data_IF_008449889740
#
_entry.id   IF_008449889740
#
_cell.length_a   1.000
_cell.length_b   1.000
_cell.length_c   1.000
_cell.angle_alpha   90.00
_cell.angle_beta   90.00
_cell.angle_gamma   90.00
#
_symmetry.space_group_name_H-M   'P 1'
#
loop_
_entity.id
_entity.type
_entity.pdbx_description
1 polymer ?
#
# COMPACT_ATOMS: atom_id res chain seq x y z
N UNK A 1 -22.68 -10.99 30.73
CA UNK A 1 -23.35 -9.93 30.05
C UNK A 1 -23.46 -10.87 28.55
N UNK A 2 -24.87 -11.09 28.07
CA UNK A 2 -24.62 -12.14 26.94
C UNK A 2 -25.35 -11.46 26.15
N UNK A 3 -24.53 -11.57 25.18
CA UNK A 3 -24.30 -10.67 23.92
C UNK A 3 -25.89 -11.10 22.84
N UNK A 4 -26.44 -10.55 22.33
CA UNK A 4 -27.48 -10.73 21.21
C UNK A 4 -26.57 -11.09 20.63
N UNK A 5 -27.72 -12.14 19.69
CA UNK A 5 -27.26 -13.03 17.98
C UNK A 5 -26.50 -12.43 17.29
N UNK A 6 -25.44 -12.56 16.87
CA UNK A 6 -24.55 -12.11 15.73
C UNK A 6 -25.31 -11.74 14.85
N UNK A 7 -26.18 -12.68 14.07
CA UNK A 7 -27.44 -12.63 13.13
C UNK A 7 -27.94 -10.86 13.40
N UNK A 8 -28.32 -10.57 14.54
CA UNK A 8 -29.06 -9.36 14.99
C UNK A 8 -28.39 -8.23 14.38
N UNK A 9 -27.04 -7.79 14.92
CA UNK A 9 -26.04 -7.25 14.69
C UNK A 9 -25.75 -7.03 12.85
N UNK A 10 -25.95 -7.98 12.47
CA UNK A 10 -25.50 -7.91 10.46
C UNK A 10 -27.28 -7.57 10.10
N UNK A 11 -28.24 -7.33 10.41
CA UNK A 11 -29.18 -6.78 10.03
C UNK A 11 -29.23 -5.20 10.60
N UNK A 12 -28.47 -5.11 11.46
CA UNK A 12 -28.70 -3.85 12.03
C UNK A 12 -27.51 -2.97 11.15
N UNK A 13 -26.06 -3.74 10.77
CA UNK A 13 -25.21 -2.99 10.25
C UNK A 13 -25.47 -2.44 8.60
N UNK A 14 -26.29 -3.85 8.33
CA UNK A 14 -26.70 -3.23 6.86
C UNK A 14 -27.76 -2.10 6.91
N UNK A 15 -28.85 -2.30 7.69
CA UNK A 15 -29.94 -0.84 7.93
C UNK A 15 -28.99 0.04 7.85
N UNK A 16 -28.00 0.16 8.89
CA UNK A 16 -27.37 1.83 8.81
C UNK A 16 -26.91 2.30 8.33
N UNK A 17 -25.87 0.95 6.94
CA UNK A 17 -25.52 1.51 5.59
C UNK A 17 -26.11 1.75 4.55
N UNK A 18 -27.42 1.25 4.33
CA UNK A 18 -28.82 1.63 3.82
C UNK A 18 -29.32 2.42 4.27
N UNK A 19 -29.90 2.98 5.42
CA UNK A 19 -30.54 3.64 5.76
C UNK A 19 -31.80 3.67 5.51
N UNK A 20 -31.67 2.35 5.14
CA UNK A 20 -33.23 2.11 4.68
C UNK A 20 -34.11 0.25 4.98
N UNK A 21 -35.03 0.33 5.85
CA UNK A 21 -34.95 -1.19 6.08
C UNK A 21 -35.65 -2.26 4.86
N UNK A 22 -36.20 -1.31 3.83
CA UNK A 22 -36.76 -2.19 2.66
C UNK A 22 -35.44 -2.15 1.84
N UNK A 23 -34.35 -1.80 1.13
CA UNK A 23 -32.94 -1.76 0.87
C UNK A 23 -32.29 -3.15 1.89
N UNK A 24 -32.11 -2.92 2.71
CA UNK A 24 -31.50 -3.65 3.69
C UNK A 24 -32.69 -5.11 3.55
N UNK A 25 -33.74 -5.34 3.41
CA UNK A 25 -34.17 -6.63 3.75
C UNK A 25 -34.03 -6.99 2.09
N UNK A 26 -33.68 -6.44 0.81
CA UNK A 26 -33.54 -6.68 -0.34
C UNK A 26 -32.04 -7.19 -0.57
N UNK A 27 -30.86 -6.38 0.09
CA UNK A 27 -29.61 -7.01 0.53
C UNK A 27 -29.10 -8.02 1.01
N UNK A 28 -30.26 -8.37 1.96
CA UNK A 28 -30.41 -9.21 3.21
C UNK A 28 -30.97 -10.36 2.45
N UNK A 29 -31.69 -10.57 1.35
CA UNK A 29 -32.52 -11.56 0.82
C UNK A 29 -34.01 -12.01 1.83
N UNK A 30 -34.29 -11.19 2.32
CA UNK A 30 -35.13 -11.42 3.29
C UNK A 30 -37.05 -10.49 3.22
N UNK A 31 -37.78 -10.11 4.10
CA UNK A 31 -39.05 -9.72 4.31
C UNK A 31 -38.44 -8.56 4.83
N UNK A 32 -38.93 -6.99 4.42
CA UNK A 32 -38.80 -5.72 5.26
C UNK A 32 -39.33 -5.93 6.71
N UNK A 33 -40.76 -6.99 7.13
CA UNK A 33 -40.81 -7.50 8.45
C UNK A 33 -39.67 -8.20 9.16
N UNK A 34 -39.57 -9.22 8.82
CA UNK A 34 -38.15 -9.85 9.42
C UNK A 34 -36.70 -8.67 9.55
N UNK A 35 -36.51 -7.55 9.00
CA UNK A 35 -35.43 -7.11 9.17
C UNK A 35 -36.06 -5.50 10.70
N UNK A 36 -36.91 -5.22 10.16
CA UNK A 36 -37.75 -4.62 11.75
C UNK A 36 -38.16 -5.06 12.62
N UNK A 37 -37.98 -6.25 12.63
CA UNK A 37 -38.20 -7.09 13.95
C UNK A 37 -37.07 -7.44 14.37
N UNK A 38 -35.93 -7.82 13.58
CA UNK A 38 -34.38 -8.23 14.18
C UNK A 38 -33.90 -7.09 14.83
N UNK A 39 -33.94 -5.79 14.32
CA UNK A 39 -33.80 -4.68 14.99
C UNK A 39 -33.96 -4.68 16.30
N UNK A 40 -35.48 -4.72 16.37
CA UNK A 40 -36.67 -4.44 17.46
C UNK A 40 -36.17 -5.06 18.41
N UNK A 41 -35.37 -6.56 18.19
CA UNK A 41 -35.10 -7.70 19.36
C UNK A 41 -33.93 -6.76 19.62
N UNK A 42 -32.99 -6.19 18.92
CA UNK A 42 -31.64 -5.87 19.29
C UNK A 42 -31.85 -4.70 20.13
N UNK A 43 -32.81 -3.78 19.79
CA UNK A 43 -32.92 -2.42 20.83
C UNK A 43 -33.30 -3.08 22.02
N UNK A 44 -34.53 -3.94 22.16
CA UNK A 44 -34.84 -4.09 22.99
C UNK A 44 -33.68 -5.10 24.23
N UNK A 45 -32.66 -5.60 23.54
CA UNK A 45 -31.71 -6.73 24.60
C UNK A 45 -30.94 -5.48 24.97
N UNK A 46 -30.43 -4.27 23.71
CA UNK A 46 -29.45 -3.19 23.91
C UNK A 46 -30.29 -2.12 25.72
N UNK A 47 -31.68 -2.21 25.68
CA UNK A 47 -32.65 -1.08 26.21
C UNK A 47 -32.01 0.41 25.61
N UNK A 48 -31.90 0.48 24.70
CA UNK A 48 -31.48 1.46 23.75
C UNK A 48 -31.85 1.59 22.36
N UNK A 49 -32.70 2.79 21.63
CA UNK A 49 -32.81 3.09 20.30
C UNK A 49 -31.81 2.97 19.82
N UNK A 50 -31.72 2.58 18.21
CA UNK A 50 -30.10 2.70 17.51
C UNK A 50 -31.25 3.48 16.51
N UNK A 51 -32.48 3.33 15.98
CA UNK A 51 -33.08 4.26 14.35
C UNK A 51 -33.61 4.95 15.12
N UNK A 52 -34.10 6.51 14.35
CA UNK A 52 -35.15 7.02 14.74
C UNK A 52 -35.91 7.08 13.27
N UNK A 53 -37.21 7.61 13.52
CA UNK A 53 -37.76 7.54 12.46
C UNK A 53 -38.48 8.54 12.48
N UNK A 54 -38.21 9.70 11.26
CA UNK A 54 -38.42 10.97 10.69
C UNK A 54 -38.82 10.88 9.73
N UNK A 55 -39.89 11.63 8.91
CA UNK A 55 -40.28 11.62 7.38
C UNK A 55 -40.24 10.61 6.55
N UNK A 56 -41.05 9.26 7.12
CA UNK A 56 -40.55 8.12 5.99
C UNK A 56 -39.44 7.23 6.06
N UNK A 57 -38.32 8.39 6.82
CA UNK A 57 -36.51 7.64 6.93
C UNK A 57 -36.63 7.12 8.09
N UNK A 58 -35.58 6.60 7.68
CA UNK A 58 -34.72 6.37 9.18
C UNK A 58 -33.56 6.97 9.32
N UNK A 59 -33.20 7.47 11.04
CA UNK A 59 -31.83 7.96 10.64
C UNK A 59 -31.42 7.15 11.92
N UNK A 60 -29.98 6.87 11.78
CA UNK A 60 -29.76 6.48 13.16
C UNK A 60 -29.08 7.12 14.16
N UNK A 61 -29.99 7.04 15.33
CA UNK A 61 -29.66 7.54 16.96
C UNK A 61 -28.04 7.52 17.21
N UNK A 62 -27.30 8.55 18.00
CA UNK A 62 -26.14 8.46 18.55
C UNK A 62 -25.57 7.27 19.31
N UNK A 63 -26.65 6.56 19.54
CA UNK A 63 -26.38 4.76 20.11
C UNK A 63 -26.10 4.40 19.16
N UNK A 64 -27.04 4.45 17.85
CA UNK A 64 -26.69 4.14 16.70
C UNK A 64 -25.43 3.91 15.82
N UNK A 65 -25.46 5.36 16.07
CA UNK A 65 -23.69 5.43 15.40
C UNK A 65 -22.62 5.23 15.79
N UNK A 66 -22.61 4.80 16.78
CA UNK A 66 -21.43 4.05 18.08
C UNK A 66 -21.47 2.83 17.58
N UNK A 67 -22.58 2.37 17.63
CA UNK A 67 -22.87 0.36 17.66
C UNK A 67 -22.15 0.44 16.10
N UNK A 68 -22.61 1.24 15.07
CA UNK A 68 -22.50 1.12 13.51
C UNK A 68 -20.80 1.06 13.56
N UNK A 69 -20.06 2.08 13.42
CA UNK A 69 -18.84 1.52 13.85
C UNK A 69 -18.29 0.90 14.40
N UNK A 70 -18.79 0.44 15.22
CA UNK A 70 -17.95 -1.21 16.24
C UNK A 70 -18.24 -2.40 14.67
N UNK A 71 -19.94 -2.64 14.90
CA UNK A 71 -20.65 -3.84 13.84
C UNK A 71 -19.55 -3.53 12.37
N UNK A 72 -19.41 -2.64 11.55
CA UNK A 72 -18.78 -2.70 10.43
C UNK A 72 -17.36 -2.94 10.85
N UNK A 73 -16.62 -2.80 11.58
CA UNK A 73 -15.58 -3.20 11.86
C UNK A 73 -15.06 -4.46 11.90
N UNK A 74 -16.07 -5.11 12.90
CA UNK A 74 -16.28 -6.88 12.86
C UNK A 74 -16.68 -7.83 12.02
N UNK A 75 -17.54 -7.18 11.38
CA UNK A 75 -18.11 -7.69 9.83
C UNK A 75 -17.09 -7.60 8.82
N UNK A 76 -15.92 -6.37 9.14
CA UNK A 76 -15.31 -6.38 8.08
C UNK A 76 -14.00 -7.56 8.25
N UNK A 77 -13.64 -7.67 9.59
CA UNK A 77 -12.63 -8.52 10.36
C UNK A 77 -12.98 -10.13 10.08
N UNK A 78 -14.49 -10.40 10.21
CA UNK A 78 -14.57 -11.56 9.88
C UNK A 78 -14.57 -12.07 7.94
N UNK A 79 -15.25 -10.99 7.24
CA UNK A 79 -15.28 -11.24 5.80
C UNK A 79 -13.79 -11.25 5.33
N UNK A 80 -12.84 -10.71 5.73
CA UNK A 80 -11.21 -10.97 5.89
C UNK A 80 -11.24 -12.33 6.84
N UNK A 81 -11.45 -12.62 7.85
CA UNK A 81 -10.66 -14.29 8.03
C UNK A 81 -11.73 -15.41 7.43
N UNK A 82 -13.00 -15.05 6.90
CA UNK A 82 -13.19 -15.93 6.19
C UNK A 82 -12.68 -16.40 4.46
N UNK A 83 -12.54 -14.76 4.21
CA UNK A 83 -11.50 -15.28 2.48
C UNK A 83 -10.15 -15.44 2.93
N UNK A 84 -9.28 -15.42 4.54
CA UNK A 84 -8.25 -15.78 4.40
C UNK A 84 -8.14 -17.63 4.40
N UNK A 85 -9.00 -17.96 4.98
CA UNK A 85 -9.71 -19.79 5.28
C UNK A 85 -10.10 -20.34 3.69
N UNK A 86 -10.73 -19.03 2.78
CA UNK A 86 -10.87 -20.08 1.49
C UNK A 86 -9.53 -19.71 0.03
N UNK A 87 -9.20 -18.59 0.95
CA UNK A 87 -7.46 -18.51 0.31
C UNK A 87 -6.62 -19.42 0.60
N UNK A 88 -6.25 -20.20 2.04
CA UNK A 88 -5.68 -21.15 2.15
C UNK A 88 -5.52 -22.58 1.87
N UNK A 89 -7.19 -22.27 0.88
CA UNK A 89 -7.40 -23.65 -0.13
C UNK A 89 -7.17 -23.37 -1.14
N UNK A 90 -6.42 -22.66 -1.61
CA UNK A 90 -5.33 -21.75 -2.79
C UNK A 90 -4.12 -21.64 -2.65
N UNK A 91 -3.46 -22.82 -2.21
CA UNK A 91 -1.55 -23.08 -1.53
C UNK A 91 -1.15 -22.32 -2.66
N UNK A 92 -1.83 -21.85 -4.00
CA UNK A 92 -0.63 -21.31 -5.64
C UNK A 92 -1.18 -19.91 -5.53
N UNK A 93 -1.77 -19.17 -4.57
CA UNK A 93 -2.63 -17.64 -4.70
C UNK A 93 -1.82 -17.00 -3.55
N UNK A 94 -0.98 -16.01 -4.14
CA UNK A 94 -0.58 -15.24 -3.59
C UNK A 94 -1.01 -13.93 -4.26
N UNK A 95 -1.55 -12.98 -2.81
CA UNK A 95 -2.04 -11.51 -2.43
C UNK A 95 -0.76 -11.06 -2.24
N UNK A 96 -0.33 -9.77 -2.99
CA UNK A 96 0.61 -8.81 -2.81
C UNK A 96 0.32 -7.64 -2.82
N UNK A 97 0.48 -6.69 -1.50
CA UNK A 97 0.49 -5.50 -1.87
C UNK A 97 1.70 -4.78 -1.99
N UNK A 98 1.69 -4.03 -2.87
CA UNK A 98 2.69 -2.93 -4.01
C UNK A 98 2.38 -1.84 -3.78
N UNK A 99 3.64 -0.43 -3.45
CA UNK A 99 3.52 0.49 -3.55
C UNK A 99 3.30 0.67 -5.37
N UNK A 100 2.62 1.80 -5.91
CA UNK A 100 1.79 1.77 -7.26
C UNK A 100 2.94 1.73 -8.08
N UNK A 101 4.00 3.05 -7.68
CA UNK A 101 5.40 3.30 -8.65
C UNK A 101 6.14 1.79 -8.58
N UNK A 102 6.15 1.11 -8.19
CA UNK A 102 7.22 -0.12 -7.97
C UNK A 102 6.63 -0.82 -8.20
N UNK A 103 5.53 -0.98 -7.98
CA UNK A 103 4.59 -2.06 -8.85
C UNK A 103 4.39 -2.02 -10.44
N UNK A 104 4.12 -0.70 -10.65
CA UNK A 104 4.19 -0.59 -12.47
C UNK A 104 5.56 -0.37 -12.93
N UNK A 105 6.51 -0.02 -12.38
CA UNK A 105 7.39 0.16 -13.19
C UNK A 105 9.14 -0.35 -13.14
N UNK A 106 9.24 -1.39 -11.60
CA UNK A 106 9.82 -2.63 -11.36
C UNK A 106 9.11 -3.83 -11.38
N UNK A 107 8.46 -3.76 -10.34
CA UNK A 107 7.80 -5.63 -10.51
C UNK A 107 7.11 -6.22 -11.49
N UNK A 108 5.87 -5.51 -11.97
CA UNK A 108 5.72 -6.13 -13.65
C UNK A 108 6.28 -6.22 -14.42
N UNK A 109 7.29 -5.47 -14.88
CA UNK A 109 7.95 -5.83 -15.99
C UNK A 109 8.82 -7.17 -15.70
N UNK A 110 9.24 -7.46 -14.42
CA UNK A 110 9.80 -8.59 -13.92
C UNK A 110 8.92 -9.83 -13.48
N UNK A 111 7.97 -9.80 -13.44
CA UNK A 111 6.62 -11.23 -13.69
C UNK A 111 6.73 -11.96 -14.56
N UNK A 112 6.97 -12.09 -15.94
CA UNK A 112 7.37 -12.74 -16.50
C UNK A 112 8.47 -13.57 -16.47
N UNK A 113 9.29 -13.35 -15.52
CA UNK A 113 10.57 -14.15 -15.35
C UNK A 113 10.43 -14.82 -13.33
N UNK A 114 9.52 -14.14 -12.72
CA UNK A 114 8.90 -14.94 -11.63
C UNK A 114 7.86 -16.25 -12.05
N UNK A 115 6.99 -16.10 -13.14
CA UNK A 115 6.07 -16.70 -13.35
C UNK A 115 6.93 -17.90 -14.22
N UNK A 116 7.89 -17.68 -14.91
CA UNK A 116 8.63 -18.55 -15.45
C UNK A 116 9.45 -19.54 -14.74
N UNK A 117 9.97 -19.18 -13.59
CA UNK A 117 10.57 -19.83 -12.62
C UNK A 117 9.45 -20.56 -11.37
N UNK A 118 8.29 -19.92 -11.56
CA UNK A 118 7.63 -20.43 -10.44
C UNK A 118 6.05 -20.62 -11.15
N UNK A 119 6.16 -21.61 -11.99
CA UNK A 119 4.70 -21.61 -12.89
C UNK A 119 3.22 -22.08 -12.42
N UNK A 120 3.46 -22.65 -11.24
CA UNK A 120 2.58 -23.35 -10.19
C UNK A 120 2.08 -22.18 -9.75
N UNK A 121 2.58 -20.78 -9.27
CA UNK A 121 1.97 -19.58 -8.20
C UNK A 121 1.55 -18.76 -9.15
N UNK A 122 0.53 -18.36 -8.86
CA UNK A 122 -0.51 -17.17 -9.44
C UNK A 122 -0.43 -15.83 -8.48
N UNK A 123 -0.13 -14.61 -8.84
CA UNK A 123 0.37 -13.62 -8.34
C UNK A 123 -1.17 -12.64 -7.89
N UNK A 124 -1.69 -12.54 -7.46
CA UNK A 124 -2.86 -11.43 -7.40
C UNK A 124 -2.11 -10.16 -6.70
N UNK A 125 -1.74 -8.82 -7.47
CA UNK A 125 -1.15 -7.53 -7.36
C UNK A 125 -2.44 -6.53 -6.67
N UNK A 126 -2.20 -6.41 -5.84
CA UNK A 126 -3.01 -5.00 -5.00
C UNK A 126 -2.13 -3.35 -5.34
N UNK A 127 -2.21 -2.93 -5.64
CA UNK A 127 -1.44 -1.91 -5.70
C UNK A 127 -1.75 -0.63 -4.90
N UNK A 128 -1.41 -0.52 -3.51
CA UNK A 128 -1.28 0.65 -2.76
C UNK A 128 -0.37 0.64 -1.23
N UNK A 129 -0.22 1.78 -1.38
CA UNK A 129 0.71 2.53 -0.46
C UNK A 129 0.45 2.62 1.20
N UNK A 130 1.17 3.09 1.88
CA UNK A 130 0.99 3.32 3.39
C UNK A 130 0.50 2.65 4.02
N UNK A 131 -0.34 2.03 5.60
CA UNK A 131 -0.18 1.24 6.36
C UNK A 131 -1.07 0.52 5.46
N UNK A 132 -1.40 -0.96 6.13
CA UNK A 132 -2.35 -2.11 5.84
C UNK A 132 -2.57 -2.87 7.08
N UNK A 133 -3.95 -3.25 6.70
CA UNK A 133 -4.40 -3.91 7.89
C UNK A 133 -4.28 -4.97 7.26
N UNK A 134 -3.47 -6.32 7.55
CA UNK A 134 -3.44 -7.24 6.97
C UNK A 134 -4.88 -8.30 7.31
N UNK A 135 -4.96 -8.44 8.69
CA UNK A 135 -6.53 -8.89 9.58
C UNK A 135 -7.64 -8.51 8.11
N UNK A 136 -7.81 -7.60 7.51
CA UNK A 136 -8.91 -7.02 6.47
C UNK A 136 -8.65 -6.96 5.64
N UNK A 137 -7.50 -7.03 5.07
CA UNK A 137 -7.33 -6.88 3.60
C UNK A 137 -7.19 -8.16 2.70
N UNK A 138 -6.97 -9.51 3.20
CA UNK A 138 -6.67 -10.57 2.84
C UNK A 138 -5.22 -10.64 1.56
N UNK A 139 -4.64 -9.44 2.26
CA UNK A 139 -3.02 -9.76 1.51
C UNK A 139 -2.29 -10.52 2.40
N UNK A 140 -1.60 -11.75 1.61
CA UNK A 140 -0.70 -12.25 1.94
C UNK A 140 0.86 -11.77 2.21
N UNK A 141 1.39 -10.75 2.10
CA UNK A 141 2.36 -9.90 2.16
C UNK A 141 2.46 -8.77 1.23
N UNK A 142 3.52 -7.70 2.13
CA UNK A 142 3.01 -6.27 1.16
C UNK A 142 4.84 -6.09 1.35
N UNK A 143 4.81 -5.10 0.27
CA UNK A 143 5.82 -4.27 -0.40
C UNK A 143 5.93 -3.05 0.12
N UNK A 144 6.87 -2.49 1.03
CA UNK A 144 6.39 -1.00 1.95
C UNK A 144 8.13 -0.83 2.05
N UNK A 145 8.09 0.68 1.87
CA UNK A 145 9.25 1.44 2.24
C UNK A 145 9.30 1.78 4.09
N UNK A 146 10.43 2.04 4.77
CA UNK A 146 10.56 1.89 6.19
C UNK A 146 10.03 3.67 6.19
N UNK A 147 9.27 4.12 5.84
CA UNK A 147 9.06 5.73 5.82
C UNK A 147 7.96 6.23 6.31
N UNK A 148 7.04 5.25 7.36
CA UNK A 148 5.76 5.10 8.01
C UNK A 148 6.20 4.03 9.20
N UNK A 149 5.60 4.01 10.31
CA UNK A 149 5.26 2.75 11.79
C UNK A 149 4.69 1.89 11.18
N UNK A 150 4.93 0.75 11.14
CA UNK A 150 4.14 -0.58 11.06
C UNK A 150 4.37 -0.87 12.51
N UNK A 151 2.54 -2.35 12.72
CA UNK A 151 2.66 -2.92 13.88
C UNK A 151 3.99 -3.39 14.13
N UNK A 152 4.70 -3.62 15.45
CA UNK A 152 5.57 -4.61 15.63
C UNK A 152 5.21 -6.12 15.71
N UNK A 153 4.19 -6.41 15.78
CA UNK A 153 3.24 -7.69 14.98
C UNK A 153 3.56 -8.13 14.22
N UNK A 154 3.87 -7.34 13.44
CA UNK A 154 4.22 -7.55 11.63
C UNK A 154 5.77 -8.28 11.62
N UNK A 155 5.84 -9.29 11.15
CA UNK A 155 7.06 -9.70 10.75
C UNK A 155 7.73 -8.74 9.46
N UNK A 156 8.84 -8.54 9.47
CA UNK A 156 9.56 -7.92 8.55
C UNK A 156 10.86 -8.24 7.72
N UNK A 157 11.27 -8.04 6.52
CA UNK A 157 12.26 -8.70 6.13
C UNK A 157 12.91 -7.47 4.81
N UNK A 158 14.30 -6.98 5.68
CA UNK A 158 14.71 -5.88 4.34
C UNK A 158 14.88 -6.29 3.34
N UNK A 159 14.44 -5.71 1.91
CA UNK A 159 14.45 -6.22 0.77
C UNK A 159 15.65 -5.55 0.35
N UNK A 160 16.20 -4.67 0.31
CA UNK A 160 17.08 -3.43 -0.22
C UNK A 160 17.08 -2.03 0.84
N UNK A 161 18.41 -1.29 0.13
CA UNK A 161 18.45 -0.21 0.65
C UNK A 161 17.39 0.81 -0.44
N UNK A 162 16.45 1.72 0.14
CA UNK A 162 16.23 2.95 -0.99
C UNK A 162 17.57 3.91 -1.75
N UNK A 163 17.75 3.93 -2.98
CA UNK A 163 18.54 4.66 -3.41
C UNK A 163 17.93 5.79 -4.30
N UNK A 164 18.07 7.29 -4.04
CA UNK A 164 17.15 8.43 -4.76
C UNK A 164 18.14 9.04 -5.46
N UNK A 165 17.87 9.45 -6.35
CA UNK A 165 18.51 10.77 -7.78
C UNK A 165 17.86 11.06 -8.41
N UNK A 166 18.38 12.70 -8.96
CA UNK A 166 17.60 12.77 -9.85
C UNK A 166 17.70 12.57 -11.18
N UNK A 167 16.96 12.36 -11.97
CA UNK A 167 16.73 11.64 -14.00
C UNK A 167 16.51 12.48 -14.39
N UNK A 168 16.79 12.16 -15.69
CA UNK A 168 16.16 13.45 -16.50
C UNK A 168 16.47 12.68 -18.45
N UNK A 169 15.36 13.23 -19.10
CA UNK A 169 15.90 13.03 -20.55
C UNK A 169 16.98 13.22 -20.86
N UNK A 170 17.60 12.45 -21.88
CA UNK A 170 19.03 12.67 -22.42
C UNK A 170 19.30 13.87 -22.96
N UNK A 171 18.16 14.35 -23.87
CA UNK A 171 18.13 14.82 -24.49
C UNK A 171 18.33 17.03 -23.76
N UNK A 172 17.93 16.92 -22.34
CA UNK A 172 17.69 17.30 -21.45
C UNK A 172 19.38 18.49 -20.88
N UNK A 173 18.97 19.23 -20.44
CA UNK A 173 20.28 19.85 -19.86
C UNK A 173 20.42 19.31 -18.10
N UNK A 174 21.31 18.37 -17.94
CA UNK A 174 22.00 18.03 -16.73
C UNK A 174 21.98 18.61 -15.73
N UNK A 175 22.40 20.02 -16.07
CA UNK A 175 22.95 21.17 -14.48
C UNK A 175 21.26 21.18 -13.90
N UNK A 176 21.45 21.69 -12.59
CA UNK A 176 20.28 21.53 -11.75
C UNK A 176 19.64 23.36 -11.85
N UNK A 177 20.74 23.95 -12.02
CA UNK A 177 20.63 25.37 -11.30
C UNK A 177 19.45 25.93 -12.98
N UNK A 178 18.07 26.33 -12.80
CA UNK A 178 17.57 27.41 -13.65
C UNK A 178 16.54 26.12 -13.91
N UNK A 179 16.93 24.88 -14.12
CA UNK A 179 15.97 23.83 -14.26
C UNK A 179 14.45 23.76 -13.41
N UNK A 180 13.58 22.99 -14.09
CA UNK A 180 12.36 22.48 -13.67
C UNK A 180 12.44 21.81 -12.67
N UNK A 181 12.33 21.34 -11.46
CA UNK A 181 12.31 20.40 -10.69
C UNK A 181 10.75 19.68 -10.21
N UNK A 182 10.39 18.25 -10.80
CA UNK A 182 9.66 17.46 -10.33
C UNK A 182 9.68 17.16 -9.81
N UNK A 183 8.71 17.08 -8.77
CA UNK A 183 7.82 16.85 -6.66
C UNK A 183 7.24 15.85 -7.22
N UNK A 184 7.26 14.85 -6.56
CA UNK A 184 5.98 14.44 -5.85
C UNK A 184 5.68 14.09 -4.62
N UNK A 185 3.98 14.11 -4.70
CA UNK A 185 3.25 14.98 -3.25
C UNK A 185 3.50 13.83 -2.14
N UNK A 186 3.67 11.94 -2.63
CA UNK A 186 3.93 11.35 -1.81
C UNK A 186 5.37 11.02 -1.01
N UNK A 187 6.41 11.80 -1.42
CA UNK A 187 7.43 12.04 -0.94
C UNK A 187 7.98 13.55 -1.01
N UNK A 188 7.22 14.41 -0.46
CA UNK A 188 7.42 16.12 -0.37
C UNK A 188 8.77 15.85 -0.28
N UNK A 189 9.63 15.18 0.98
CA UNK A 189 11.03 15.55 1.01
C UNK A 189 12.10 14.94 0.21
N UNK A 190 11.94 14.20 -0.82
CA UNK A 190 12.80 13.38 -1.67
C UNK A 190 13.69 14.62 -2.28
N UNK A 191 13.55 15.65 -2.80
CA UNK A 191 14.83 17.00 -2.85
C UNK A 191 15.19 17.43 -2.21
N UNK A 192 14.62 18.13 -0.91
CA UNK A 192 15.45 18.18 -0.02
C UNK A 192 16.55 17.43 0.87
N UNK A 193 15.93 16.65 0.58
CA UNK A 193 17.08 15.03 1.29
C UNK A 193 18.25 14.71 0.34
N UNK A 194 18.10 14.66 -0.96
CA UNK A 194 19.01 14.42 -1.72
C UNK A 194 19.67 15.83 -1.81
N UNK A 195 19.39 16.78 -1.95
CA UNK A 195 20.40 17.76 -1.90
C UNK A 195 21.34 18.01 -0.81
N UNK A 196 20.85 17.54 0.19
CA UNK A 196 21.35 17.77 1.70
C UNK A 196 22.70 16.55 1.60
N UNK A 197 21.95 15.23 0.88
CA UNK A 197 22.95 14.00 0.98
C UNK A 197 24.12 14.53 0.10
N UNK A 198 23.79 14.84 -1.12
CA UNK A 198 24.63 15.00 -1.96
C UNK A 198 25.56 15.99 -2.10
N UNK A 199 25.31 17.27 -1.27
CA UNK A 199 26.24 18.26 -0.99
C UNK A 199 25.77 19.45 -2.58
N UNK A 200 24.88 18.88 -3.50
CA UNK A 200 24.12 19.56 -4.47
C UNK A 200 23.12 21.07 -3.94
N UNK A 201 23.19 21.88 -4.71
CA UNK A 201 22.70 23.02 -4.65
C UNK A 201 21.56 23.19 -6.10
N UNK A 202 20.60 23.87 -6.13
CA UNK A 202 19.69 23.83 -7.22
C UNK A 202 19.09 25.28 -6.70
N UNK A 203 19.45 26.31 -7.65
CA UNK A 203 19.06 27.80 -7.82
C UNK A 203 18.44 27.98 -8.88
N UNK A 204 17.49 29.13 -8.89
CA UNK A 204 16.51 29.48 -9.50
C UNK A 204 15.40 28.89 -10.16
N UNK A 205 15.54 27.42 -9.25
CA UNK A 205 14.32 26.41 -10.20
C UNK A 205 12.99 26.54 -9.99
N UNK A 206 12.48 26.01 -10.95
CA UNK A 206 10.67 26.26 -11.23
C UNK A 206 10.56 24.72 -10.62
N UNK A 207 9.40 24.78 -9.86
CA UNK A 207 8.65 23.62 -9.32
C UNK A 207 7.47 23.60 -10.24
N UNK A 208 7.57 21.65 -10.06
CA UNK A 208 6.19 21.43 -10.48
C UNK A 208 5.60 19.82 -10.09
N UNK A 209 4.53 20.14 -9.59
CA UNK A 209 4.16 19.24 -8.44
C UNK A 209 3.28 17.83 -9.18
N UNK A 210 3.41 16.58 -8.44
CA UNK A 210 2.99 15.32 -9.15
C UNK A 210 2.88 14.63 -7.96
N UNK A 211 1.41 13.96 -8.01
CA UNK A 211 0.60 12.81 -7.06
C UNK A 211 1.66 11.97 -7.13
N UNK A 212 2.53 11.01 -7.68
CA UNK A 212 2.76 9.86 -7.55
C UNK A 212 4.67 10.20 -8.17
N UNK A 213 5.13 9.36 -7.70
CA UNK A 213 6.93 9.17 -8.76
C UNK A 213 6.74 8.47 -10.11
N UNK A 214 5.41 7.83 -10.67
CA UNK A 214 5.81 7.45 -12.09
C UNK A 214 5.24 8.45 -12.57
N UNK A 215 4.34 9.52 -12.71
CA UNK A 215 4.03 10.86 -12.97
C UNK A 215 5.07 11.74 -13.08
N UNK A 216 6.10 11.95 -12.34
CA UNK A 216 7.55 12.88 -12.41
C UNK A 216 8.38 12.19 -13.54
N UNK A 217 8.66 10.93 -12.74
CA UNK A 217 9.32 10.12 -14.09
C UNK A 217 8.71 10.11 -15.74
N UNK A 218 7.87 10.40 -15.93
CA UNK A 218 7.16 10.32 -17.04
C UNK A 218 7.48 11.44 -17.71
N UNK A 219 6.75 12.57 -17.06
CA UNK A 219 7.03 14.24 -17.03
C UNK A 219 8.77 14.05 -17.38
N UNK A 220 9.53 13.84 -16.83
CA UNK A 220 11.38 13.83 -16.97
C UNK A 220 11.54 13.42 -18.57
N UNK A 221 10.88 11.92 -18.57
CA UNK A 221 11.30 10.89 -19.67
C UNK A 221 10.58 11.86 -20.98
N UNK A 222 9.54 12.71 -20.89
CA UNK A 222 9.21 13.69 -21.53
C UNK A 222 9.74 14.86 -22.30
N UNK A 223 10.84 15.19 -21.09
CA UNK A 223 11.64 16.39 -21.72
C UNK A 223 11.03 17.74 -20.35
N UNK A 224 10.21 17.65 -19.69
CA UNK A 224 9.37 18.45 -18.62
C UNK A 224 10.80 18.98 -18.04
N UNK A 225 12.23 18.50 -17.22
CA UNK A 225 12.34 18.65 -15.71
C UNK A 225 13.16 17.46 -15.63
N UNK A 226 13.93 17.68 -14.84
CA UNK A 226 14.60 16.71 -13.77
C UNK A 226 13.43 16.33 -12.54
N UNK A 227 13.13 14.93 -12.79
CA UNK A 227 12.35 14.18 -11.37
C UNK A 227 13.24 13.35 -10.46
N UNK A 228 12.84 13.68 -9.03
CA UNK A 228 13.67 13.03 -8.16
C UNK A 228 12.98 11.16 -8.67
N UNK A 229 13.91 10.73 -8.35
CA UNK A 229 13.14 8.78 -8.41
C UNK A 229 13.92 8.11 -7.89
N UNK A 230 13.56 7.02 -7.26
CA UNK A 230 14.18 5.73 -7.22
C UNK A 230 14.83 5.14 -7.71
N UNK A 231 16.46 4.44 -7.74
CA UNK A 231 17.30 3.49 -8.87
C UNK A 231 16.25 2.40 -8.91
N UNK A 232 15.69 1.79 -8.09
CA UNK A 232 14.34 0.75 -8.52
C UNK A 232 13.52 1.29 -9.82
N UNK A 233 12.86 2.53 -9.67
CA UNK A 233 11.45 2.60 -10.19
C UNK A 233 12.41 3.04 -12.03
N UNK A 234 12.94 3.37 -11.80
CA UNK A 234 14.17 3.82 -13.16
C UNK A 234 15.33 2.53 -14.02
N UNK A 235 15.45 1.78 -13.51
CA UNK A 235 16.39 1.15 -14.00
C UNK A 235 16.02 0.84 -15.56
N UNK A 236 15.00 0.10 -15.73
CA UNK A 236 15.12 -0.38 -17.14
C UNK A 236 15.18 1.18 -18.14
N UNK A 237 14.60 2.22 -17.95
CA UNK A 237 14.89 3.72 -18.39
C UNK A 237 16.52 3.90 -18.93
N UNK A 238 16.73 3.81 -17.90
CA UNK A 238 18.64 3.91 -17.33
C UNK A 238 19.27 2.95 -18.39
N UNK A 239 18.95 1.83 -18.51
CA UNK A 239 19.69 0.83 -19.25
C UNK A 239 18.88 0.77 -21.37
N UNK A 240 17.90 0.97 -21.02
CA UNK A 240 17.70 1.52 -22.26
C UNK A 240 17.62 3.25 -22.96
N UNK A 241 18.20 3.52 -22.23
CA UNK A 241 19.21 5.03 -22.11
C UNK A 241 17.86 5.88 -22.81
N UNK A 242 16.74 5.96 -22.23
CA UNK A 242 15.67 6.82 -22.14
C UNK A 242 15.71 7.72 -20.95
N UNK A 243 16.32 7.57 -19.79
CA UNK A 243 16.49 8.42 -19.32
C UNK A 243 18.00 8.31 -18.48
N UNK A 244 18.92 9.14 -18.15
CA UNK A 244 19.82 9.69 -17.75
C UNK A 244 19.89 10.25 -16.21
N UNK A 245 20.72 9.54 -15.69
CA UNK A 245 21.24 10.17 -14.15
C UNK A 245 21.97 10.70 -13.75
N UNK A 246 22.17 12.03 -13.87
CA UNK A 246 23.56 12.83 -13.90
C UNK A 246 24.13 12.83 -13.26
N UNK A 247 24.03 12.76 -11.83
CA UNK A 247 23.96 13.08 -10.57
C UNK A 247 24.50 11.98 -9.44
N UNK A 248 24.03 10.62 -10.45
CA UNK A 248 23.79 9.25 -9.77
C UNK A 248 23.15 9.26 -8.41
N UNK A 249 22.77 8.02 -7.72
CA UNK A 249 22.34 7.61 -6.45
C UNK A 249 22.72 8.07 -5.11
N UNK A 250 22.12 8.61 -4.48
CA UNK A 250 22.85 8.30 -2.90
C UNK A 250 21.91 7.58 -2.21
N UNK A 251 21.94 6.84 -1.09
CA UNK A 251 21.10 6.35 0.06
C UNK A 251 20.51 7.57 0.65
N UNK A 252 19.02 7.38 0.91
CA UNK A 252 18.39 8.07 1.83
C UNK A 252 18.22 7.82 3.10
N UNK A 253 18.75 7.08 3.49
CA UNK A 253 18.11 6.35 5.06
C UNK A 253 17.48 5.24 5.15
N UNK A 254 16.62 5.27 4.11
CA UNK A 254 15.40 4.20 4.27
C UNK A 254 15.78 2.56 3.56
N UNK A 255 14.78 1.98 3.31
CA UNK A 255 14.81 0.72 2.73
C UNK A 255 13.36 -0.03 2.85
N UNK A 256 13.63 -0.41 1.50
CA UNK A 256 12.48 -1.28 1.08
C UNK A 256 12.19 -2.81 1.91
N UNK A 257 10.77 -2.92 2.41
CA UNK A 257 10.74 -4.47 3.31
C UNK A 257 9.71 -5.34 2.66
N UNK A 258 9.61 -6.82 3.12
CA UNK A 258 8.50 -7.40 2.81
C UNK A 258 8.00 -7.39 3.89
N UNK A 259 6.76 -6.89 4.54
CA UNK A 259 5.85 -7.24 6.02
C UNK A 259 4.83 -8.65 5.36
N UNK A 260 4.14 -8.75 6.84
CA UNK A 260 3.77 -10.42 6.68
C UNK A 260 2.96 -10.56 7.99
N UNK A 261 1.86 -11.12 8.54
CA UNK A 261 1.11 -11.66 9.50
C UNK A 261 2.06 -12.41 10.06
N UNK A 262 2.79 -13.45 8.72
CA UNK A 262 3.54 -14.84 9.56
C UNK A 262 4.85 -14.52 9.01
N UNK A 263 5.72 -15.46 10.07
CA UNK A 263 6.84 -15.88 9.35
C UNK A 263 7.17 -16.00 8.05
N UNK A 264 8.07 -15.42 6.94
CA UNK A 264 7.60 -16.10 5.51
C UNK A 264 7.79 -17.43 5.30
N UNK A 265 8.66 -17.81 5.77
CA UNK A 265 9.44 -19.29 5.93
C UNK A 265 7.77 -20.20 6.04
N UNK A 266 7.28 -20.12 6.79
CA UNK A 266 5.65 -20.93 7.56
C UNK A 266 4.87 -20.67 5.85
N UNK A 267 4.85 -20.04 4.96
CA UNK A 267 3.98 -19.79 3.73
C UNK A 267 5.25 -20.73 2.93
N UNK A 268 4.96 -21.47 2.07
CA UNK A 268 6.15 -21.97 1.19
C UNK A 268 6.11 -20.67 0.19
N UNK A 269 4.96 -20.24 -0.78
CA UNK A 269 4.54 -19.39 -1.81
C UNK A 269 4.96 -17.78 -1.50
N UNK A 270 5.08 -17.28 -0.20
CA UNK A 270 5.88 -15.99 0.44
C UNK A 270 7.25 -16.04 0.42
N UNK A 271 7.55 -17.14 1.36
CA UNK A 271 9.29 -18.14 0.91
C UNK A 271 9.76 -17.69 -0.39
N UNK A 272 9.43 -18.09 -1.50
CA UNK A 272 9.72 -18.03 -2.99
C UNK A 272 10.29 -17.05 -3.65
N UNK A 273 8.57 -16.08 -3.21
CA UNK A 273 8.21 -14.79 -3.36
C UNK A 273 9.58 -13.99 -2.95
N UNK A 274 9.33 -13.94 -2.09
CA UNK A 274 10.55 -13.27 -1.15
C UNK A 274 12.46 -13.23 -1.59
N UNK A 275 12.47 -14.92 -1.59
CA UNK A 275 13.98 -15.17 -2.51
C UNK A 275 13.85 -14.30 -3.43
N UNK A 276 13.07 -14.68 -4.62
CA UNK A 276 13.10 -13.94 -6.17
C UNK A 276 13.08 -12.56 -6.13
N UNK A 277 12.36 -11.99 -5.10
CA UNK A 277 12.53 -10.97 -5.35
C UNK A 277 13.73 -9.99 -4.69
N UNK A 278 14.29 -10.66 -4.15
CA UNK A 278 15.49 -10.47 -2.84
C UNK A 278 16.86 -10.65 -4.30
N UNK A 279 16.79 -11.31 -5.12
CA UNK A 279 17.59 -11.42 -6.48
C UNK A 279 17.58 -11.10 -6.70
N UNK A 280 15.97 -10.50 -7.83
CA UNK A 280 15.51 -9.67 -8.94
C UNK A 280 16.19 -8.05 -8.30
N UNK A 281 16.05 -7.63 -6.84
CA UNK A 281 16.28 -6.46 -6.30
C UNK A 281 18.00 -6.27 -6.09
N UNK A 282 18.50 -7.35 -5.54
CA UNK A 282 20.19 -7.31 -6.19
C UNK A 282 21.07 -7.36 -7.79
N UNK A 283 20.37 -7.77 -8.65
CA UNK A 283 20.78 -8.00 -9.64
C UNK A 283 20.72 -6.68 -10.42
N UNK A 284 19.42 -5.87 -10.23
CA UNK A 284 19.21 -4.88 -10.56
C UNK A 284 20.05 -3.35 -9.76
N UNK A 285 20.49 -3.34 -8.43
CA UNK A 285 20.99 -2.33 -7.99
C UNK A 285 22.69 -2.88 -8.51
N UNK A 286 23.19 -4.20 -8.15
CA UNK A 286 24.24 -4.33 -8.60
C UNK A 286 24.68 -3.83 -10.35
N UNK A 287 23.60 -3.87 -11.54
CA UNK A 287 24.09 -3.39 -12.58
C UNK A 287 24.28 -2.38 -12.51
N UNK A 288 23.40 -1.10 -11.76
CA UNK A 288 23.30 0.02 -11.53
C UNK A 288 24.43 0.59 -10.84
N UNK A 289 25.56 -0.62 -10.50
CA UNK A 289 26.82 -0.16 -9.62
C UNK A 289 26.34 0.10 -8.49
N UNK A 290 25.10 0.01 -7.89
CA UNK A 290 25.07 0.20 -6.23
C UNK A 290 24.87 -1.41 -5.91
N UNK A 291 25.49 -1.12 -4.88
CA UNK A 291 26.29 -2.39 -4.06
C UNK A 291 25.51 -1.92 -2.66
N UNK A 292 24.64 -2.96 -1.90
CA UNK A 292 24.56 -3.22 -0.77
C UNK A 292 26.24 -3.41 0.06
N UNK A 293 26.63 -2.63 0.53
CA UNK A 293 27.52 -2.81 1.69
C UNK A 293 26.84 -3.18 2.98
N UNK A 294 27.53 -4.52 3.34
CA UNK A 294 26.74 -5.20 5.05
C UNK A 294 27.40 -4.07 6.01
N UNK A 295 27.31 -2.84 5.93
CA UNK A 295 28.12 -1.78 7.25
C UNK A 295 26.88 -1.84 7.94
N UNK A 296 27.29 -2.06 9.36
CA UNK A 296 26.22 -2.24 10.64
C UNK A 296 25.89 -0.87 11.06
N UNK A 297 24.71 -0.77 10.89
CA UNK A 297 23.83 0.24 11.22
C UNK A 297 24.58 1.58 11.33
N UNK A 298 24.35 2.49 10.26
CA UNK A 298 23.74 3.89 11.06
C UNK A 298 22.14 4.35 11.48
N UNK A 299 22.23 5.26 12.55
CA UNK A 299 21.39 5.49 13.45
C UNK A 299 20.21 5.90 13.15
N UNK A 300 19.18 5.27 13.18
CA UNK A 300 17.92 5.47 13.05
C UNK A 300 17.62 6.93 12.58
N UNK A 301 17.02 7.60 12.03
CA UNK A 301 16.61 9.14 11.79
C UNK A 301 15.52 9.31 13.10
N UNK A 302 16.15 10.88 13.46
CA UNK A 302 15.11 11.36 13.92
C UNK A 302 14.16 11.32 14.18
N UNK A 303 13.24 11.01 15.05
CA UNK A 303 11.50 11.00 14.88
C UNK A 303 11.21 12.38 14.87
N UNK A 304 10.56 12.09 13.89
CA UNK A 304 9.46 13.93 13.79
C UNK A 304 8.39 13.31 14.59
N UNK A 305 8.10 14.29 15.99
CA UNK A 305 6.98 14.23 16.46
C UNK A 305 5.79 14.62 15.84
#
# INVERSE_FOLDING_TARGET
>A
MKLPPLNAFRYFDIAAQTESFVRAAEHLHVTHGAVSRQIRLLEESLGVELFERRNRAIFLTPAGRALHGTTQAIFEQLEGAVQRLQHQVRDNVLVLSCEPTIAMRWLIPRLPRFHATHPDLQLHLVAAGGPLDFARSGVDMAIRRDDFHWNNQLFNQKVCDEWIGPVCHPAASARLDGQRLLHSTTRPAAWPTWLRLSGQQARHCERSDYEHFYLSIQAANAGLGLAMASALMVCDELDSGQLQAPYGFVRDGSAYHLLSPQPLADSGKCQRFAEWLMDECRGCLAHLGLTQNDDPALPSPPQVR
#
